data_IF_889675654417
#
_entry.id   IF_889675654417
#
_cell.length_a   1.000
_cell.length_b   1.000
_cell.length_c   1.000
_cell.angle_alpha   90.00
_cell.angle_beta   90.00
_cell.angle_gamma   90.00
#
_symmetry.space_group_name_H-M   'P 1'
#
loop_
_entity.id
_entity.type
_entity.pdbx_description
1 polymer ?
#
# COMPACT_ATOMS: atom_id res chain seq x y z
N UNK A 1 14.09 -4.90 3.70
CA UNK A 1 13.10 -3.93 2.63
C UNK A 1 13.05 -2.87 2.78
N UNK A 2 12.12 -2.35 1.74
CA UNK A 2 11.78 -0.85 1.89
C UNK A 2 10.49 -1.14 1.76
N UNK A 3 9.38 -0.35 2.16
CA UNK A 3 7.98 -0.40 2.26
C UNK A 3 7.73 1.02 1.90
N UNK A 4 6.70 1.47 0.88
CA UNK A 4 6.02 2.76 0.89
C UNK A 4 4.85 2.99 1.47
N UNK A 5 4.46 3.57 1.82
CA UNK A 5 3.45 3.73 3.19
C UNK A 5 2.61 5.07 2.02
N UNK A 6 1.30 5.07 1.32
CA UNK A 6 1.01 5.94 0.66
C UNK A 6 -0.43 6.18 1.13
N UNK A 7 -0.77 7.57 2.01
CA UNK A 7 -2.25 7.79 2.75
C UNK A 7 -2.03 9.67 2.33
N UNK A 8 -3.01 10.03 2.27
CA UNK A 8 -2.86 11.71 2.26
C UNK A 8 -3.05 12.19 3.83
N UNK A 9 -3.52 11.18 4.61
CA UNK A 9 -3.61 11.33 6.23
C UNK A 9 -2.19 10.75 7.02
N UNK A 10 -1.78 12.21 7.00
CA UNK A 10 -0.11 11.65 7.92
C UNK A 10 -0.39 11.01 9.34
N UNK A 11 -1.31 10.85 9.87
CA UNK A 11 -2.01 10.26 11.20
C UNK A 11 -2.16 8.95 10.69
N UNK A 12 -3.01 8.39 9.47
CA UNK A 12 -2.84 7.02 9.18
C UNK A 12 -1.65 6.41 8.65
N UNK A 13 -0.62 7.32 7.81
CA UNK A 13 0.46 6.96 7.86
C UNK A 13 1.05 6.59 9.30
N UNK A 14 1.06 7.04 10.48
CA UNK A 14 1.76 6.49 11.75
C UNK A 14 1.16 5.43 12.19
N UNK A 15 -0.10 5.60 11.73
CA UNK A 15 -1.07 4.28 12.66
C UNK A 15 -0.75 3.23 11.77
N UNK A 16 -0.56 2.89 10.51
CA UNK A 16 0.20 2.10 9.62
C UNK A 16 1.34 1.35 9.97
N UNK A 17 2.57 2.66 9.90
CA UNK A 17 3.97 2.43 11.05
C UNK A 17 3.69 1.70 12.07
N UNK A 18 3.29 2.46 12.79
CA UNK A 18 3.03 1.33 14.03
C UNK A 18 2.58 0.26 14.11
N UNK A 19 1.12 -0.06 13.83
CA UNK A 19 0.64 -1.77 13.26
C UNK A 19 1.66 -2.31 12.84
N UNK A 20 2.88 -1.81 11.76
CA UNK A 20 3.59 -2.64 11.10
C UNK A 20 4.51 -3.11 11.94
N UNK A 21 5.15 -2.12 13.05
CA UNK A 21 5.92 -2.72 14.32
C UNK A 21 5.62 -3.47 15.09
N UNK A 22 3.84 -3.54 15.63
CA UNK A 22 3.43 -4.25 16.37
C UNK A 22 3.52 -5.84 15.62
N UNK A 23 3.00 -5.76 14.27
CA UNK A 23 2.83 -7.24 13.96
C UNK A 23 4.42 -8.04 13.38
N UNK A 24 5.92 -6.90 13.72
CA UNK A 24 6.65 -7.66 13.77
C UNK A 24 8.02 -7.20 12.70
N UNK A 25 7.16 -6.24 11.38
CA UNK A 25 7.97 -5.80 10.25
C UNK A 25 8.50 -4.65 10.77
N UNK A 26 8.75 -3.71 11.67
CA UNK A 26 9.59 -2.53 12.66
C UNK A 26 11.22 -2.20 11.66
N UNK A 27 11.90 -3.38 11.37
CA UNK A 27 12.99 -3.43 11.19
C UNK A 27 13.22 -2.94 9.63
N UNK A 28 12.05 -2.62 8.72
CA UNK A 28 12.27 -2.21 7.29
C UNK A 28 12.13 -0.44 7.41
N UNK A 29 13.04 -0.55 6.40
CA UNK A 29 12.61 0.74 5.72
C UNK A 29 11.59 1.45 5.23
N UNK A 30 10.62 1.91 6.05
CA UNK A 30 9.98 3.16 5.18
C UNK A 30 9.91 4.39 5.22
N UNK A 31 8.90 4.39 3.94
CA UNK A 31 9.35 5.35 3.21
C UNK A 31 7.37 6.08 2.87
N UNK A 32 7.48 7.37 2.78
CA UNK A 32 5.71 7.69 2.77
C UNK A 32 5.65 8.23 1.55
N UNK A 33 4.19 8.65 1.11
CA UNK A 33 3.78 9.28 0.12
C UNK A 33 2.37 10.25 0.51
N UNK A 34 2.34 11.34 0.33
CA UNK A 34 0.99 11.84 0.74
C UNK A 34 -0.39 11.99 -0.32
N UNK A 35 0.26 11.32 -1.62
CA UNK A 35 -0.38 11.16 -2.41
C UNK A 35 -0.80 10.30 -3.51
N UNK A 36 -1.33 10.14 -4.77
CA UNK A 36 -1.19 9.19 -5.78
C UNK A 36 0.35 9.11 -6.24
N UNK A 37 -0.16 10.34 -6.89
CA UNK A 37 1.41 10.89 -7.90
C UNK A 37 2.49 10.67 -6.69
N UNK A 38 2.95 11.13 -5.72
CA UNK A 38 4.21 11.04 -5.04
C UNK A 38 4.28 9.20 -4.58
N UNK A 39 3.31 8.62 -5.04
CA UNK A 39 3.52 7.30 -4.38
C UNK A 39 3.88 6.69 -6.11
N UNK A 40 3.40 7.32 -7.17
CA UNK A 40 3.76 6.29 -8.38
C UNK A 40 5.37 6.85 -8.34
N UNK A 41 5.55 8.37 -8.36
CA UNK A 41 6.99 9.06 -8.56
C UNK A 41 7.96 8.33 -7.69
N UNK A 42 7.50 8.00 -6.59
CA UNK A 42 8.56 7.90 -5.24
C UNK A 42 9.10 5.95 -5.55
N UNK A 43 7.73 5.23 -6.19
CA UNK A 43 7.90 3.91 -6.59
C UNK A 43 9.06 3.78 -7.44
N UNK A 44 8.65 4.66 -8.47
CA UNK A 44 9.59 4.57 -9.68
C UNK A 44 11.09 5.29 -9.38
N UNK A 45 11.27 5.98 -8.06
CA UNK A 45 12.71 6.13 -7.41
C UNK A 45 13.08 5.04 -6.97
N UNK A 46 12.39 5.24 -6.09
CA UNK A 46 12.76 4.40 -4.85
C UNK A 46 13.13 2.80 -4.60
N UNK A 47 12.43 2.44 -5.88
CA UNK A 47 12.24 0.51 -5.87
C UNK A 47 11.86 0.09 -4.41
N UNK A 48 10.88 0.42 -3.61
CA UNK A 48 10.54 -0.18 -2.84
C UNK A 48 10.03 -1.77 -3.02
N UNK A 49 10.17 -2.65 -1.95
CA UNK A 49 9.87 -3.72 -2.05
C UNK A 49 8.17 -3.96 -1.96
N UNK A 50 7.74 -3.11 -1.59
CA UNK A 50 6.14 -3.30 -1.13
C UNK A 50 5.44 -2.15 -1.29
N UNK A 51 4.00 -1.72 -1.58
CA UNK A 51 3.64 -0.56 -1.63
C UNK A 51 2.37 -0.90 -0.58
N UNK A 52 1.96 -0.05 0.20
CA UNK A 52 1.04 0.50 1.13
C UNK A 52 0.13 1.35 1.14
N UNK A 53 -0.90 1.09 0.34
CA UNK A 53 -1.50 2.31 -0.22
C UNK A 53 -3.44 2.55 0.35
N UNK A 54 -3.80 3.62 0.27
CA UNK A 54 -5.20 3.85 -0.09
C UNK A 54 -5.35 4.02 -0.77
N UNK A 55 -6.79 3.65 -1.05
CA UNK A 55 -7.58 4.48 -2.43
C UNK A 55 -7.74 5.66 -2.45
N UNK A 56 -7.90 6.42 -1.76
CA UNK A 56 -8.56 7.43 -2.14
C UNK A 56 -8.09 8.79 -1.63
N UNK A 57 -6.88 9.60 -2.80
CA UNK A 57 -5.95 9.87 -2.45
C UNK A 57 -6.24 11.15 -3.46
N UNK A 58 -6.08 12.53 -3.31
CA UNK A 58 -6.00 13.95 -4.37
C UNK A 58 -4.58 13.27 -5.39
N UNK A 59 -4.63 14.41 -6.28
CA UNK A 59 -4.11 13.89 -7.51
C UNK A 59 -3.93 13.07 -8.22
N UNK A 60 -4.29 11.62 -7.77
CA UNK A 60 -4.37 10.17 -7.86
C UNK A 60 -4.86 9.12 -7.21
N UNK A 61 -5.72 8.72 -7.40
CA UNK A 61 -6.02 7.41 -6.78
C UNK A 61 -5.14 6.67 -6.01
N UNK A 62 -5.22 5.21 -5.50
CA UNK A 62 -3.84 4.34 -5.36
C UNK A 62 -4.49 3.40 -6.68
N UNK A 63 -5.43 3.29 -6.97
CA UNK A 63 -5.56 2.46 -8.06
C UNK A 63 -5.54 2.92 -9.65
N UNK A 64 -5.25 4.39 -9.64
CA UNK A 64 -4.58 4.84 -10.78
C UNK A 64 -3.83 4.79 -10.74
N UNK A 65 -2.76 4.90 -9.40
CA UNK A 65 -1.33 4.39 -9.15
C UNK A 65 -0.44 2.95 -10.04
N UNK A 66 -1.27 2.71 -9.42
CA UNK A 66 -1.14 0.61 -9.70
C UNK A 66 -0.85 0.69 -10.86
N UNK A 67 -2.34 1.41 -11.47
CA UNK A 67 -2.38 0.81 -13.24
C UNK A 67 -1.00 1.70 -13.81
N UNK A 68 -1.07 2.62 -13.80
CA UNK A 68 0.59 3.69 -14.31
C UNK A 68 1.47 2.30 -13.77
N UNK A 69 2.05 1.90 -12.47
CA UNK A 69 3.03 1.52 -12.48
C UNK A 69 3.20 -0.12 -13.34
N UNK A 70 1.90 -0.46 -13.56
CA UNK A 70 2.04 -1.89 -13.96
C UNK A 70 1.94 -1.42 -15.55
N UNK A 71 1.81 -0.68 -16.15
CA UNK A 71 1.67 0.31 -17.52
C UNK A 71 3.21 0.50 -18.02
N UNK A 72 3.92 1.06 -16.86
CA UNK A 72 5.14 1.45 -16.61
C UNK A 72 6.26 0.14 -17.13
N UNK A 73 5.77 -0.84 -16.56
CA UNK A 73 6.34 -2.25 -16.29
C UNK A 73 6.91 -2.39 -15.19
N UNK A 74 6.66 -1.62 -14.16
CA UNK A 74 6.58 -2.10 -12.42
C UNK A 74 5.55 -3.06 -12.05
N UNK A 75 6.57 -4.10 -11.42
CA UNK A 75 5.69 -4.84 -11.11
C UNK A 75 5.93 -5.19 -9.30
N UNK A 76 6.01 -4.14 -8.84
CA UNK A 76 6.21 -4.31 -7.61
C UNK A 76 5.53 -4.57 -6.48
N UNK A 77 5.32 -5.43 -5.25
CA UNK A 77 4.18 -5.69 -5.00
C UNK A 77 3.10 -4.80 -4.25
N UNK A 78 2.14 -4.45 -4.77
CA UNK A 78 1.44 -3.07 -4.23
C UNK A 78 -0.23 -3.66 -3.71
N UNK A 79 -0.79 -3.24 -2.56
CA UNK A 79 -2.03 -3.65 -2.15
C UNK A 79 -2.45 -2.39 -1.49
N UNK A 80 -3.49 -2.49 -1.03
CA UNK A 80 -4.62 -1.17 -0.36
C UNK A 80 -5.04 -1.59 0.94
N UNK A 81 -4.95 -0.52 1.58
CA UNK A 81 -5.55 -0.27 3.20
C UNK A 81 -6.50 0.75 3.03
N UNK A 82 -7.98 0.02 2.95
CA UNK A 82 -8.65 1.56 2.40
C UNK A 82 -9.79 1.12 3.42
N UNK A 83 -10.29 2.33 3.58
CA UNK A 83 -11.93 2.33 4.58
C UNK A 83 -13.63 1.65 4.29
N UNK A 84 -13.31 1.89 2.62
CA UNK A 84 -13.98 1.00 1.84
C UNK A 84 -13.57 -0.41 1.14
N UNK A 85 -14.90 -1.08 0.79
CA UNK A 85 -14.77 -1.97 0.57
C UNK A 85 -16.12 -2.84 -0.45
N UNK A 86 -16.12 -2.49 -1.42
CA UNK A 86 -17.06 -2.60 -2.26
C UNK A 86 -16.66 -4.06 -3.23
N UNK A 87 -17.71 -5.02 -3.99
CA UNK A 87 -17.20 -6.33 -4.47
C UNK A 87 -16.52 -5.45 -6.06
N UNK A 88 -17.01 -4.55 -6.76
CA UNK A 88 -16.41 -3.18 -8.07
C UNK A 88 -15.04 -3.39 -7.38
N UNK A 89 -14.76 -2.52 -6.46
CA UNK A 89 -13.15 -1.84 -6.01
C UNK A 89 -12.40 -3.38 -6.31
N UNK A 90 -12.58 -4.60 -5.28
CA UNK A 90 -11.90 -5.78 -4.97
C UNK A 90 -11.84 -6.48 -6.43
N UNK A 91 -12.64 -6.01 -7.22
CA UNK A 91 -12.31 -7.14 -9.09
C UNK A 91 -11.47 -5.69 -9.63
N UNK A 92 -12.16 -4.44 -9.39
CA UNK A 92 -10.86 -3.83 -10.20
C UNK A 92 -9.04 -4.06 -9.66
N UNK A 93 -9.01 -4.35 -8.15
CA UNK A 93 -7.52 -4.02 -7.46
C UNK A 93 -6.61 -5.57 -7.94
N UNK A 94 -7.73 -6.78 -8.03
CA UNK A 94 -7.32 -7.45 -8.68
C UNK A 94 -6.76 -7.69 -10.27
N UNK A 95 -7.54 -7.07 -10.74
CA UNK A 95 -7.57 -6.81 -11.86
C UNK A 95 -6.11 -6.08 -12.55
N UNK A 96 -5.59 -5.08 -11.75
CA UNK A 96 -4.69 -3.97 -12.07
C UNK A 96 -3.17 -5.21 -11.24
N UNK A 97 -3.88 -6.08 -10.76
CA UNK A 97 -2.63 -6.89 -10.14
C UNK A 97 -2.29 -6.71 -8.64
N UNK A 98 -3.17 -6.17 -7.72
CA UNK A 98 -2.92 -5.79 -6.55
C UNK A 98 -2.22 -7.64 -5.38
N UNK A 99 -1.54 -7.23 -4.39
CA UNK A 99 -1.12 -8.58 -3.89
C UNK A 99 -1.94 -8.41 -3.00
N UNK A 100 -2.86 -7.57 -2.44
CA UNK A 100 -3.78 -7.60 -0.79
C UNK A 100 -4.83 -6.58 -0.62
N UNK A 101 -5.56 -6.53 -0.28
CA UNK A 101 -6.76 -6.12 0.24
C UNK A 101 -6.98 -5.50 1.50
N UNK A 102 -6.55 -4.87 2.23
CA UNK A 102 -7.19 -4.77 4.11
C UNK A 102 -8.03 -3.62 4.10
N UNK A 103 -9.05 -4.07 5.12
CA UNK A 103 -10.13 -2.76 5.00
C UNK A 103 -10.00 -2.15 6.61
N UNK A 104 -10.47 -1.04 6.65
CA UNK A 104 -9.89 -0.53 7.98
C UNK A 104 -11.04 -0.54 8.85
N UNK A 105 -10.96 -0.74 9.95
CA UNK A 105 -9.91 -0.71 11.07
C UNK A 105 -9.43 -2.50 10.85
N UNK A 106 -7.76 -2.15 11.01
CA UNK A 106 -6.97 -3.25 11.05
C UNK A 106 -6.43 -3.94 12.39
N UNK A 107 -5.89 -4.91 12.12
CA UNK A 107 -5.03 -5.17 13.48
C UNK A 107 -3.93 -5.48 13.22
N UNK A 108 -2.76 -5.58 13.97
CA UNK A 108 -1.33 -6.61 13.78
C UNK A 108 -1.42 -7.69 13.65
N UNK A 109 -2.27 -8.38 13.74
CA UNK A 109 -2.69 -10.20 13.87
C UNK A 109 -3.41 -10.31 12.07
N UNK A 110 -3.96 -8.91 11.69
CA UNK A 110 -4.23 -8.97 10.18
C UNK A 110 -2.90 -8.53 9.14
N UNK A 111 -2.17 -7.60 9.45
CA UNK A 111 -1.01 -7.25 8.90
C UNK A 111 -0.20 -8.30 8.79
N UNK A 112 -0.13 -9.61 10.19
CA UNK A 112 1.06 -10.43 10.01
C UNK A 112 0.68 -11.78 9.16
N UNK A 113 -1.15 -12.05 8.85
CA UNK A 113 -1.54 -12.94 8.03
C UNK A 113 -0.80 -12.42 6.86
N UNK A 114 -1.43 -10.83 6.43
CA UNK A 114 -1.22 -10.72 5.39
C UNK A 114 0.44 -10.18 4.77
N UNK A 115 0.95 -9.53 5.78
CA UNK A 115 2.44 -9.40 5.20
C UNK A 115 3.96 -10.21 5.27
N UNK A 116 3.37 -11.55 6.18
CA UNK A 116 4.25 -12.69 6.89
C UNK A 116 4.38 -13.35 5.38
N UNK A 117 3.30 -13.87 4.69
CA UNK A 117 4.21 -14.35 3.25
C UNK A 117 4.93 -13.81 2.30
N UNK A 118 4.84 -12.25 2.20
CA UNK A 118 4.98 -10.94 1.51
C UNK A 118 6.80 -10.45 1.97
N UNK A 119 6.46 -10.80 3.84
CA UNK A 119 7.88 -10.17 3.83
C UNK A 119 8.91 -10.82 4.74
N UNK A 120 7.71 -12.03 5.11
CA UNK A 120 8.88 -13.05 6.35
C UNK A 120 9.26 -13.60 5.45
#
# INVERSE_FOLDING_TARGET
MKILIADDSRVMRQIVTRTLRQAGFGDHDLVEAADGQQAFDMTNAEHPDLVISDWNMPEMTGLEALVKLRAAGNDVKFGFVTSECTPEMQAQAEAAGSAFFIVKPFTAERFDEVFSPILG
#
